data_IF_957320494865
#
_entry.id   IF_957320494865
#
_cell.length_a   1.000
_cell.length_b   1.000
_cell.length_c   1.000
_cell.angle_alpha   90.00
_cell.angle_beta   90.00
_cell.angle_gamma   90.00
#
_symmetry.space_group_name_H-M   'P 1'
#
loop_
_entity.id
_entity.type
_entity.pdbx_description
1 polymer ?
#
# COMPACT_ATOMS: atom_id res chain seq x y z
N UNK A 1 -3.54 -21.85 5.52
CA UNK A 1 -2.33 -21.82 6.46
C UNK A 1 -0.83 -21.89 6.09
N UNK A 2 -0.63 -21.92 5.26
CA UNK A 2 0.96 -21.96 4.53
C UNK A 2 1.28 -20.64 4.25
N UNK A 3 0.13 -19.84 3.37
CA UNK A 3 0.27 -18.42 2.77
C UNK A 3 0.86 -17.46 4.35
N UNK A 4 0.34 -17.37 5.40
CA UNK A 4 0.00 -17.08 6.41
C UNK A 4 1.32 -17.01 7.00
N UNK A 5 1.59 -18.31 7.25
CA UNK A 5 2.79 -18.73 7.71
C UNK A 5 4.00 -18.09 6.42
N UNK A 6 3.82 -18.65 5.20
CA UNK A 6 4.98 -17.73 4.06
C UNK A 6 5.11 -15.92 4.58
N UNK A 7 4.23 -15.61 4.60
CA UNK A 7 3.96 -13.80 4.45
C UNK A 7 4.62 -13.57 5.95
N UNK A 8 4.47 -14.19 7.08
CA UNK A 8 5.40 -13.76 8.38
C UNK A 8 6.82 -14.31 8.11
N UNK A 9 6.82 -14.83 8.00
CA UNK A 9 8.35 -15.62 7.73
C UNK A 9 9.06 -14.40 6.73
N UNK A 10 8.78 -14.37 5.52
CA UNK A 10 9.03 -13.14 5.10
C UNK A 10 8.99 -11.70 4.78
N UNK A 11 7.76 -11.39 5.73
CA UNK A 11 8.15 -10.46 6.63
C UNK A 11 9.01 -10.48 7.96
N UNK A 12 9.48 -11.02 8.77
CA UNK A 12 10.65 -10.92 9.61
C UNK A 12 11.94 -10.51 8.95
N UNK A 13 11.99 -11.79 7.92
CA UNK A 13 13.29 -11.68 6.54
C UNK A 13 13.53 -10.17 6.22
N UNK A 14 12.87 -9.66 5.48
CA UNK A 14 12.24 -8.07 4.98
C UNK A 14 12.78 -7.01 6.25
N UNK A 15 11.91 -6.99 7.45
CA UNK A 15 12.73 -6.61 8.45
C UNK A 15 13.85 -6.54 9.18
N UNK A 16 14.46 -7.39 8.98
CA UNK A 16 15.78 -7.79 9.16
C UNK A 16 16.98 -6.93 8.13
N UNK A 17 16.41 -7.50 6.80
CA UNK A 17 17.18 -6.91 5.73
C UNK A 17 16.80 -5.16 5.88
N UNK A 18 15.77 -4.32 5.95
CA UNK A 18 15.75 -3.10 6.64
C UNK A 18 16.29 -2.46 7.60
N UNK A 19 16.49 -3.58 8.97
CA UNK A 19 17.40 -2.87 9.67
C UNK A 19 19.02 -2.80 9.47
N UNK A 20 19.29 -3.86 8.80
CA UNK A 20 20.72 -3.81 8.14
C UNK A 20 21.08 -2.59 6.93
N UNK A 21 19.67 -2.31 6.91
CA UNK A 21 20.10 -1.12 5.68
C UNK A 21 19.84 0.67 6.23
N UNK A 22 18.71 0.29 7.09
CA UNK A 22 19.09 1.76 7.92
C UNK A 22 19.74 1.33 8.79
N UNK A 23 20.33 2.75 9.25
CA UNK A 23 20.85 3.41 10.91
C UNK A 23 19.97 3.20 11.94
N UNK A 24 18.48 3.84 11.33
CA UNK A 24 17.13 3.92 12.38
C UNK A 24 16.53 3.63 11.48
N UNK A 25 15.10 3.54 12.00
CA UNK A 25 13.90 3.58 11.51
C UNK A 25 13.04 3.52 12.31
N UNK A 26 12.22 4.97 12.38
CA UNK A 26 11.50 5.11 13.16
C UNK A 26 9.98 5.44 13.07
N UNK A 27 9.26 4.65 13.63
CA UNK A 27 7.76 5.20 13.53
C UNK A 27 7.16 5.87 14.43
N UNK A 28 6.09 6.73 13.78
CA UNK A 28 5.42 7.59 15.28
C UNK A 28 3.91 7.63 14.86
N UNK A 29 2.92 7.86 15.35
CA UNK A 29 1.50 7.66 15.55
C UNK A 29 1.00 6.79 16.08
N UNK A 30 0.05 6.73 15.89
CA UNK A 30 -1.59 5.97 15.81
C UNK A 30 -2.19 5.11 15.34
N UNK A 31 -2.12 4.03 14.90
CA UNK A 31 -2.94 2.79 14.16
C UNK A 31 -3.35 1.95 14.79
N UNK A 32 -3.01 1.56 15.32
CA UNK A 32 -3.39 0.00 16.91
C UNK A 32 -5.04 -0.09 16.60
N UNK A 33 -5.53 0.85 17.27
CA UNK A 33 -7.08 1.29 17.39
C UNK A 33 -7.73 0.91 16.77
N UNK A 34 -7.11 1.13 14.92
CA UNK A 34 -8.30 0.73 14.03
C UNK A 34 -7.87 -0.37 13.49
N UNK A 35 -6.83 -1.08 13.98
CA UNK A 35 -6.85 -2.99 13.37
C UNK A 35 -7.72 -3.83 12.53
N UNK A 36 -8.80 -3.05 13.57
CA UNK A 36 -10.14 -3.93 13.12
C UNK A 36 -11.20 -3.47 11.79
N UNK A 37 -10.69 -1.82 11.50
CA UNK A 37 -11.11 -1.22 10.76
C UNK A 37 -11.10 -1.77 9.15
N UNK A 38 -11.80 -1.79 8.42
CA UNK A 38 -11.37 -1.72 6.80
C UNK A 38 -10.51 0.06 6.74
N UNK A 39 -9.22 -0.33 6.34
CA UNK A 39 -8.83 0.80 5.74
C UNK A 39 -8.19 0.96 4.81
N UNK A 40 -7.91 2.15 3.85
CA UNK A 40 -7.19 2.70 2.67
C UNK A 40 -5.65 3.04 3.16
N UNK A 41 -5.08 2.57 2.95
CA UNK A 41 -3.63 3.13 3.51
C UNK A 41 -3.17 4.04 2.44
N UNK A 42 -2.65 5.25 2.53
CA UNK A 42 -2.26 6.18 1.60
C UNK A 42 -0.96 7.18 1.72
N UNK A 43 0.13 6.61 1.69
CA UNK A 43 1.54 7.39 1.51
C UNK A 43 1.75 8.17 0.06
N UNK A 44 2.87 9.48 0.60
CA UNK A 44 4.12 9.39 -0.37
C UNK A 44 4.84 8.38 -0.88
N UNK A 45 5.44 8.21 -2.27
CA UNK A 45 6.00 7.32 -3.07
C UNK A 45 7.10 8.29 -3.86
N UNK A 46 8.87 7.45 -2.70
CA UNK A 46 9.74 8.25 -3.04
C UNK A 46 10.58 7.31 -3.71
N UNK A 47 10.32 5.68 -3.18
CA UNK A 47 11.39 4.98 -3.19
C UNK A 47 10.35 3.74 -3.64
N UNK A 48 10.68 2.93 -5.08
CA UNK A 48 9.61 1.81 -5.47
C UNK A 48 9.45 0.72 -4.57
N UNK A 49 10.63 0.05 -4.35
CA UNK A 49 11.06 -1.03 -3.46
C UNK A 49 10.69 -1.00 -1.89
N UNK A 50 11.33 0.22 -1.63
CA UNK A 50 11.46 0.43 0.19
C UNK A 50 10.12 1.47 0.75
N UNK A 51 9.17 1.93 0.32
CA UNK A 51 8.54 2.19 0.43
C UNK A 51 7.32 1.15 0.50
N UNK A 52 6.69 0.40 0.20
CA UNK A 52 6.18 -0.48 0.38
C UNK A 52 6.46 -1.60 1.63
N UNK A 53 7.65 -1.65 1.51
CA UNK A 53 8.55 -3.01 2.49
C UNK A 53 8.48 -2.31 3.77
N UNK A 54 8.60 -1.19 3.90
CA UNK A 54 8.86 -0.54 5.76
C UNK A 54 6.91 -0.24 5.68
N UNK A 55 6.52 0.24 4.81
CA UNK A 55 4.71 0.22 5.77
C UNK A 55 4.48 -1.66 6.09
N UNK A 56 4.90 -2.06 5.29
CA UNK A 56 4.56 -3.65 5.26
C UNK A 56 5.04 -4.35 6.50
N UNK A 57 6.53 -3.85 6.87
CA UNK A 57 6.88 -4.73 7.76
C UNK A 57 6.82 -3.54 9.15
N UNK A 58 6.47 -2.53 9.12
CA UNK A 58 6.65 -1.68 10.34
C UNK A 58 5.48 -1.52 10.83
N UNK A 59 4.44 -1.58 10.27
CA UNK A 59 2.84 -0.78 10.89
C UNK A 59 1.94 -2.10 10.58
N UNK A 60 2.63 -3.32 10.15
CA UNK A 60 1.70 -4.77 10.60
C UNK A 60 0.07 -4.39 10.67
N UNK A 61 -0.58 -4.16 9.44
CA UNK A 61 -1.41 -3.93 9.14
C UNK A 61 -1.93 -5.09 8.41
N UNK A 62 -0.99 -5.76 7.34
CA UNK A 62 -1.23 -6.88 6.53
C UNK A 62 -2.15 -6.34 4.84
N UNK A 63 -1.94 -5.34 4.26
CA UNK A 63 -2.56 -4.41 3.61
C UNK A 63 -2.03 -5.66 2.03
N UNK A 64 -3.26 -5.71 1.41
CA UNK A 64 -3.05 -5.45 -0.01
C UNK A 64 -2.31 -4.32 -0.93
N UNK A 65 -1.07 -4.59 -2.07
CA UNK A 65 -0.29 -3.65 -1.84
C UNK A 65 -0.69 -3.25 -3.74
N UNK A 66 -1.19 -1.99 -3.95
CA UNK A 66 -1.58 -1.28 -5.25
C UNK A 66 -0.41 -1.80 -6.17
N UNK A 67 0.29 -2.36 -7.33
CA UNK A 67 1.36 -2.12 -7.69
C UNK A 67 0.74 -2.31 -9.37
N UNK A 68 1.51 -1.53 -10.39
CA UNK A 68 1.68 -1.48 -11.62
C UNK A 68 1.65 -2.55 -12.28
N UNK A 69 0.09 -2.99 -13.42
CA UNK A 69 -0.28 -3.82 -14.02
C UNK A 69 1.06 -4.66 -14.79
N UNK A 70 2.26 -3.89 -15.26
CA UNK A 70 3.16 -4.19 -16.07
C UNK A 70 4.06 -5.26 -15.55
N UNK A 71 4.47 -5.29 -13.70
CA UNK A 71 5.38 -5.75 -13.40
C UNK A 71 4.44 -7.55 -12.89
N UNK A 72 3.20 -7.31 -13.59
CA UNK A 72 2.16 -8.77 -13.73
C UNK A 72 2.33 -9.87 -14.79
N UNK A 73 3.42 -9.35 -16.06
CA UNK A 73 3.06 -9.64 -17.50
C UNK A 73 3.65 -11.05 -17.35
N UNK A 74 4.81 -11.38 -16.77
CA UNK A 74 5.43 -13.23 -16.46
C UNK A 74 4.37 -13.59 -15.82
N UNK A 75 3.60 -14.66 -16.10
CA UNK A 75 2.63 -15.65 -15.15
C UNK A 75 3.32 -15.97 -13.82
N UNK A 76 4.51 -16.44 -14.36
CA UNK A 76 4.99 -17.08 -12.73
C UNK A 76 4.97 -16.08 -11.53
N UNK A 77 5.51 -14.25 -12.05
CA UNK A 77 5.78 -13.28 -11.31
C UNK A 77 4.78 -13.20 -10.87
N UNK A 78 3.27 -13.23 -11.77
CA UNK A 78 1.88 -12.76 -11.20
C UNK A 78 1.92 -13.56 -10.30
N UNK A 79 1.86 -14.90 -10.36
CA UNK A 79 1.52 -15.91 -9.23
C UNK A 79 2.53 -15.40 -8.34
N UNK A 80 3.11 -15.38 -7.72
CA UNK A 80 4.14 -15.11 -6.94
C UNK A 80 3.51 -13.58 -6.19
N UNK A 81 3.48 -12.58 -6.86
CA UNK A 81 3.27 -11.42 -6.31
C UNK A 81 1.59 -11.13 -5.97
N UNK A 82 0.91 -12.12 -6.78
CA UNK A 82 -0.70 -12.16 -5.61
C UNK A 82 -0.21 -13.08 -4.97
N UNK A 83 0.22 -14.14 -4.64
CA UNK A 83 0.45 -14.80 -3.42
C UNK A 83 1.20 -13.97 -2.10
N UNK A 84 1.70 -12.75 -2.12
CA UNK A 84 2.26 -11.43 -1.29
C UNK A 84 1.23 -10.65 -1.46
N UNK A 85 -0.25 -10.84 -1.62
CA UNK A 85 -1.13 -9.67 -1.71
C UNK A 85 -0.93 -8.54 -2.65
N UNK A 86 -0.27 -8.75 -3.78
CA UNK A 86 -0.10 -7.68 -4.61
C UNK A 86 -1.33 -7.91 -5.46
N UNK A 87 -1.78 -6.73 -5.87
CA UNK A 87 -3.30 -6.14 -6.90
C UNK A 87 -2.33 -5.49 -7.93
N UNK A 88 -2.79 -5.77 -9.06
CA UNK A 88 -2.25 -5.42 -10.72
C UNK A 88 -3.41 -3.83 -10.37
N UNK A 89 -2.89 -2.71 -11.00
CA UNK A 89 -3.14 -1.61 -11.60
C UNK A 89 -2.73 -1.21 -12.71
N UNK A 90 -3.93 -0.51 -13.45
CA UNK A 90 -3.79 -0.16 -15.08
C UNK A 90 -3.50 1.50 -15.16
N UNK A 91 -2.62 1.93 -15.89
CA UNK A 91 -2.69 3.60 -15.61
C UNK A 91 -3.40 3.89 -16.63
N UNK A 92 -4.03 4.83 -17.11
CA UNK A 92 -4.58 5.44 -18.28
C UNK A 92 -3.66 5.90 -19.39
N UNK A 93 -2.42 6.11 -19.05
CA UNK A 93 -1.14 5.92 -19.86
C UNK A 93 -0.89 4.74 -20.24
N UNK A 94 -0.93 3.70 -19.65
CA UNK A 94 -1.08 2.20 -20.52
C UNK A 94 -2.05 1.65 -21.37
N UNK A 95 -2.52 2.64 -21.95
CA UNK A 95 -4.17 2.23 -23.07
C UNK A 95 -5.32 1.90 -22.87
N UNK A 96 -6.27 1.96 -23.85
CA UNK A 96 -7.77 1.64 -23.70
C UNK A 96 -8.23 0.29 -22.82
N UNK A 97 -7.32 -0.17 -22.77
CA UNK A 97 -7.65 -1.59 -22.02
C UNK A 97 -7.22 -1.25 -20.46
N UNK A 98 -6.79 -0.75 -20.51
CA UNK A 98 -6.76 -0.04 -18.98
C UNK A 98 -7.52 -0.32 -18.01
N UNK A 99 -9.01 0.62 -18.36
CA UNK A 99 -9.88 1.20 -17.78
C UNK A 99 -10.92 -0.28 -17.30
N UNK A 100 -10.93 -1.85 -18.20
CA UNK A 100 -11.69 -2.78 -18.32
C UNK A 100 -10.83 -3.47 -17.22
N UNK A 101 -9.60 -3.51 -17.40
CA UNK A 101 -8.35 -4.01 -16.10
C UNK A 101 -8.48 -3.61 -15.06
N UNK A 102 -8.71 -2.06 -14.90
CA UNK A 102 -9.01 -1.72 -13.64
C UNK A 102 -10.59 -1.82 -13.07
N UNK A 103 -11.06 -1.85 -13.55
CA UNK A 103 -12.65 -2.38 -13.00
C UNK A 103 -12.72 -3.87 -12.16
N UNK A 104 -12.20 -4.75 -12.52
CA UNK A 104 -11.66 -6.26 -11.93
C UNK A 104 -10.62 -6.07 -10.10
N UNK A 105 -9.97 -5.24 -11.20
CA UNK A 105 -9.12 -4.99 -9.44
C UNK A 105 -9.66 -4.01 -8.63
N UNK A 106 -10.55 -3.58 -9.31
CA UNK A 106 -11.12 -2.09 -7.84
C UNK A 106 -12.42 -2.78 -7.02
N UNK A 107 -12.91 -4.04 -7.94
CA UNK A 107 -14.04 -4.70 -7.48
C UNK A 107 -13.20 -5.52 -6.28
N UNK A 108 -12.06 -5.97 -6.89
CA UNK A 108 -11.53 -7.02 -5.71
C UNK A 108 -11.03 -5.92 -4.55
N UNK A 109 -10.25 -4.89 -4.50
CA UNK A 109 -10.12 -4.09 -3.46
C UNK A 109 -11.68 -3.84 -2.86
N UNK A 110 -12.60 -3.49 -3.48
CA UNK A 110 -13.63 -3.16 -2.69
C UNK A 110 -14.04 -4.48 -1.78
N UNK A 111 -13.91 -5.95 -2.67
CA UNK A 111 -13.95 -6.93 -1.23
C UNK A 111 -13.68 -7.32 -0.38
N UNK A 112 -12.36 -6.69 -0.64
CA UNK A 112 -11.04 -7.00 0.35
C UNK A 112 -11.77 -5.89 1.76
N UNK A 113 -11.77 -4.72 1.59
CA UNK A 113 -12.16 -4.31 2.30
C UNK A 113 -13.66 -4.00 2.91
N UNK A 114 -14.59 -5.16 1.89
CA UNK A 114 -16.31 -5.78 2.72
C UNK A 114 -15.34 -6.55 4.15
N UNK A 115 -14.57 -7.15 3.62
CA UNK A 115 -14.14 -8.52 4.74
C UNK A 115 -13.22 -7.68 5.82
N UNK A 116 -13.68 -6.42 6.03
CA UNK A 116 -12.38 -5.67 7.03
C UNK A 116 -10.92 -5.73 6.76
N UNK A 117 -10.77 -5.52 5.69
CA UNK A 117 -9.11 -6.14 5.05
C UNK A 117 -8.31 -4.46 4.55
N UNK A 118 -7.15 -4.62 3.99
CA UNK A 118 -6.56 -3.37 4.40
C UNK A 118 -6.22 -3.37 2.73
N UNK A 119 -5.68 -2.08 2.21
CA UNK A 119 -5.17 -1.97 1.52
C UNK A 119 -4.22 -0.17 0.96
N UNK A 120 -2.99 -0.85 0.47
CA UNK A 120 -1.65 -0.01 0.77
C UNK A 120 -2.05 0.68 -0.75
N UNK A 121 -2.21 2.16 -1.37
CA UNK A 121 -1.72 2.64 -2.25
C UNK A 121 -0.96 4.15 -2.50
N UNK A 122 0.18 4.38 -3.24
CA UNK A 122 0.53 5.50 -3.39
C UNK A 122 -0.30 6.32 -4.33
N UNK A 123 -1.24 7.18 -3.81
CA UNK A 123 -1.96 7.86 -4.99
C UNK A 123 -0.87 9.10 -6.04
N UNK A 124 -0.06 9.03 -5.70
CA UNK A 124 0.94 9.90 -6.63
C UNK A 124 1.14 9.22 -7.86
N UNK A 125 0.64 8.00 -8.04
CA UNK A 125 0.73 7.19 -9.03
C UNK A 125 2.11 6.83 -10.02
N UNK A 126 3.48 7.53 -9.60
CA UNK A 126 4.51 7.00 -9.38
C UNK A 126 5.35 7.15 -8.48
N UNK A 127 6.40 6.71 -8.51
CA UNK A 127 8.01 7.47 -6.98
C UNK A 127 8.64 8.40 -7.98
N UNK A 128 9.20 9.43 -7.36
CA UNK A 128 9.99 10.59 -7.45
C UNK A 128 10.76 10.86 -6.10
N UNK A 129 12.36 10.86 -6.97
CA UNK A 129 12.95 11.63 -5.81
C UNK A 129 12.89 12.95 -5.30
N UNK A 130 12.04 14.00 -5.77
CA UNK A 130 11.76 14.90 -5.24
C UNK A 130 10.95 15.37 -4.03
N UNK A 131 11.41 15.92 -2.64
CA UNK A 131 10.48 15.68 -1.70
C UNK A 131 9.63 17.00 -1.97
N UNK A 132 8.27 16.99 -2.47
CA UNK A 132 7.34 17.51 -2.88
C UNK A 132 6.11 16.95 -2.86
N UNK A 133 4.90 17.31 -2.30
CA UNK A 133 3.38 16.60 -2.81
C UNK A 133 3.40 17.17 -3.82
N UNK A 134 3.00 15.81 -4.16
CA UNK A 134 2.28 16.21 -6.05
C UNK A 134 0.37 15.51 -6.26
N UNK A 135 0.56 15.86 -7.50
CA UNK A 135 -1.19 15.68 -7.65
C UNK A 135 -1.14 14.29 -7.40
N UNK A 136 -2.47 14.06 -6.08
CA UNK A 136 -2.86 12.81 -5.81
C UNK A 136 -4.16 12.18 -7.65
N UNK A 137 -3.56 11.28 -7.49
CA UNK A 137 -4.30 10.37 -8.56
C UNK A 137 -6.20 10.33 -7.78
N UNK A 138 -7.19 10.21 -8.95
CA UNK A 138 -8.28 9.71 -8.00
C UNK A 138 -8.97 8.46 -7.74
N UNK A 139 -7.77 7.37 -8.15
CA UNK A 139 -7.95 5.81 -8.17
C UNK A 139 -8.49 5.34 -7.07
N UNK A 140 -7.82 5.95 -5.64
CA UNK A 140 -8.20 5.56 -4.27
C UNK A 140 -9.45 6.03 -3.93
N UNK A 141 -10.38 7.39 -4.27
CA UNK A 141 -11.72 7.51 -4.23
C UNK A 141 -12.34 6.82 -4.34
N UNK A 142 -11.95 6.24 -5.76
CA UNK A 142 -12.93 5.30 -6.12
C UNK A 142 -13.38 4.21 -5.93
N UNK A 143 -12.53 3.43 -5.41
CA UNK A 143 -12.22 2.51 -4.25
C UNK A 143 -12.75 2.44 -3.21
N UNK A 144 -12.58 3.79 -2.63
CA UNK A 144 -13.58 4.23 -1.71
C UNK A 144 -14.81 4.40 -2.10
N UNK A 145 -15.32 5.30 -2.51
CA UNK A 145 -16.99 5.32 -2.82
C UNK A 145 -17.02 3.90 -3.07
N UNK A 146 -16.60 3.30 -4.28
CA UNK A 146 -17.63 1.73 -4.77
C UNK A 146 -17.41 0.67 -3.20
N UNK A 147 -16.56 0.90 -2.36
CA UNK A 147 -16.91 0.08 -1.58
C UNK A 147 -17.74 0.38 -0.12
N UNK A 148 -18.07 2.01 -0.21
CA UNK A 148 -19.42 2.58 0.35
C UNK A 148 -20.57 2.79 0.07
N UNK A 149 -20.72 2.62 -1.15
CA UNK A 149 -21.99 2.13 -2.49
C UNK A 149 -22.88 1.03 -2.02
N UNK A 150 -21.45 0.01 -1.83
CA UNK A 150 -22.08 -1.48 -1.37
C UNK A 150 -22.11 -1.43 0.21
N UNK A 151 -21.85 -0.87 1.19
CA UNK A 151 -22.16 -0.94 2.47
C UNK A 151 -21.67 0.37 2.87
N UNK A 152 -23.34 1.36 2.59
CA UNK A 152 -22.95 2.92 3.56
C UNK A 152 -22.07 2.77 4.98
N UNK A 153 -22.71 1.90 5.93
CA UNK A 153 -22.52 1.46 7.35
C UNK A 153 -21.07 1.66 7.96
N UNK A 154 -20.03 0.96 6.80
CA UNK A 154 -18.84 0.92 7.05
C UNK A 154 -18.69 1.12 7.51
N UNK A 155 -17.51 1.34 8.22
CA UNK A 155 -16.78 2.26 9.32
C UNK A 155 -15.11 2.21 8.41
N UNK A 156 -15.32 2.72 7.34
CA UNK A 156 -14.40 3.30 6.17
C UNK A 156 -13.11 4.10 6.74
N UNK A 157 -12.18 3.87 7.08
CA UNK A 157 -10.37 4.64 7.54
C UNK A 157 -9.80 5.13 6.29
N UNK A 158 -9.53 6.28 5.94
CA UNK A 158 -7.66 6.54 5.31
C UNK A 158 -7.02 6.41 5.71
N UNK A 159 -5.92 6.21 6.13
CA UNK A 159 -4.77 6.28 7.23
C UNK A 159 -3.83 6.84 6.24
N UNK A 160 -3.59 7.78 5.94
CA UNK A 160 -2.29 8.61 5.75
C UNK A 160 -1.12 8.41 6.62
N UNK A 161 -0.05 7.66 5.72
CA UNK A 161 1.41 7.92 6.34
C UNK A 161 2.59 8.66 5.26
N UNK A 162 2.96 8.92 6.20
CA UNK A 162 4.60 10.08 5.26
C UNK A 162 5.64 9.23 6.02
N UNK A 163 6.19 9.20 5.07
CA UNK A 163 7.61 8.60 4.50
C UNK A 163 8.99 9.54 4.91
N UNK A 164 9.57 9.29 4.97
CA UNK A 164 10.62 10.64 5.12
C UNK A 164 11.74 10.36 5.53
N UNK A 165 13.05 9.74 4.28
CA UNK A 165 14.10 9.42 4.02
C UNK A 165 15.08 10.67 4.76
N UNK A 166 16.17 10.44 5.33
CA UNK A 166 17.18 11.32 5.45
C UNK A 166 18.11 11.54 3.46
N UNK A 167 18.10 10.45 3.61
CA UNK A 167 18.40 10.33 1.65
C UNK A 167 18.28 8.50 1.62
N UNK A 168 17.20 9.00 0.72
CA UNK A 168 16.60 7.97 0.29
C UNK A 168 17.46 6.94 -1.11
N UNK A 169 18.39 6.93 -1.50
CA UNK A 169 19.69 6.58 -2.05
C UNK A 169 20.59 5.30 -1.25
N UNK A 170 20.36 6.06 -0.34
CA UNK A 170 21.71 5.54 0.71
C UNK A 170 21.55 4.50 1.75
N UNK A 171 22.41 3.64 2.16
CA UNK A 171 22.08 2.93 3.43
C UNK A 171 22.97 3.56 4.21
N UNK A 172 23.04 3.11 5.24
CA UNK A 172 22.85 3.76 6.79
C UNK A 172 22.53 5.23 7.11
N UNK A 173 21.66 5.26 6.84
CA UNK A 173 20.54 6.34 6.61
C UNK A 173 19.51 6.52 7.77
N UNK A 174 18.42 7.23 8.12
CA UNK A 174 17.41 7.35 9.01
C UNK A 174 16.23 7.31 7.96
N UNK A 175 15.45 6.96 8.08
CA UNK A 175 14.03 6.83 8.10
C UNK A 175 12.89 7.23 9.19
N UNK A 176 12.11 7.80 8.79
CA UNK A 176 11.00 8.00 9.60
C UNK A 176 9.57 7.68 8.76
N UNK A 177 8.79 6.93 9.46
CA UNK A 177 7.28 6.78 9.33
C UNK A 177 6.45 7.34 9.88
N UNK A 178 5.74 8.40 9.37
CA UNK A 178 4.68 8.92 10.68
C UNK A 178 3.63 8.93 10.18
N UNK A 179 2.90 8.18 10.91
CA UNK A 179 1.40 7.78 10.90
C UNK A 179 0.62 8.65 10.91
N UNK A 180 -0.31 9.68 10.28
CA UNK A 180 -1.37 10.62 10.50
C UNK A 180 -2.52 9.79 11.13
N UNK A 181 -3.35 10.89 11.87
CA UNK A 181 -4.29 10.40 12.40
C UNK A 181 -5.70 10.30 11.18
N UNK A 182 -5.84 8.93 11.13
CA UNK A 182 -7.40 8.41 10.23
C UNK A 182 -8.33 9.31 10.16
N UNK A 183 -8.26 9.12 9.10
CA UNK A 183 -9.80 10.28 8.34
C UNK A 183 -10.89 9.05 7.92
N UNK A 184 -12.28 9.40 8.45
CA UNK A 184 -13.49 9.23 8.11
C UNK A 184 -13.45 9.22 6.65
N UNK A 185 -13.55 8.24 5.99
CA UNK A 185 -14.32 7.88 4.57
C UNK A 185 -16.06 8.37 4.48
N UNK A 186 -16.79 8.73 5.36
CA UNK A 186 -17.77 9.29 5.14
C UNK A 186 -18.02 10.74 4.99
#
# INVERSE_FOLDING_TARGET
>A
MWQKLFNSLLNRWVKIALWFYFSKIEVKGKWKPYKNNPIVIVSNHQNALLDPLLIATYIDLKPHFLSRASVFKNPIIAKILTFIRMVPVYRIRDGFGSIQGNKSSFSFCESVLQKQGKILLFPEGNHSLKRQVRPLSKGFTRIVAGALMQDPEMDLKILPIGLNFQAHQKSGTKVLLEVGEPIAAK
#
